data_IF_055226686013
#
_entry.id   IF_055226686013
#
_cell.length_a   1.000
_cell.length_b   1.000
_cell.length_c   1.000
_cell.angle_alpha   90.00
_cell.angle_beta   90.00
_cell.angle_gamma   90.00
#
_symmetry.space_group_name_H-M   'P 1'
#
loop_
_entity.id
_entity.type
_entity.pdbx_description
1 polymer ?
#
# COMPACT_ATOMS: atom_id res chain seq x y z
N UNK A 1 51.47 20.84 74.48
CA UNK A 1 50.75 21.04 73.18
C UNK A 1 48.95 21.02 73.12
N UNK A 2 49.02 22.07 73.42
CA UNK A 2 48.77 23.59 72.66
C UNK A 2 47.36 24.65 73.07
N UNK A 3 47.62 25.31 73.84
CA UNK A 3 47.09 26.99 73.57
C UNK A 3 45.62 27.00 72.73
N UNK A 4 44.71 27.50 72.89
CA UNK A 4 44.32 28.86 73.94
C UNK A 4 42.58 28.82 72.86
N UNK A 5 42.04 29.13 73.89
CA UNK A 5 40.80 29.95 73.92
C UNK A 5 39.77 31.11 72.82
N UNK A 6 38.73 31.44 73.71
CA UNK A 6 37.94 32.46 72.92
C UNK A 6 37.38 32.06 71.70
N UNK A 7 35.93 31.92 71.53
CA UNK A 7 34.81 32.75 71.63
C UNK A 7 34.23 33.93 70.82
N UNK A 8 33.37 33.43 70.70
CA UNK A 8 32.24 34.46 70.45
C UNK A 8 31.50 34.73 68.73
N UNK A 9 30.51 34.99 68.86
CA UNK A 9 30.14 36.44 67.44
C UNK A 9 29.51 35.37 66.28
N UNK A 10 28.39 35.48 66.08
CA UNK A 10 27.22 35.65 65.42
C UNK A 10 27.13 36.55 64.13
N UNK A 11 26.09 36.08 63.62
CA UNK A 11 25.24 36.72 62.69
C UNK A 11 24.08 36.19 61.56
N UNK A 12 23.02 36.17 61.99
CA UNK A 12 21.75 36.25 60.97
C UNK A 12 22.30 37.43 59.77
N UNK A 13 22.48 37.02 58.85
CA UNK A 13 22.54 37.93 57.36
C UNK A 13 21.50 37.52 56.29
N UNK A 14 20.63 38.06 56.04
CA UNK A 14 19.22 37.92 55.69
C UNK A 14 19.79 38.43 53.76
N UNK A 15 19.28 38.11 53.01
CA UNK A 15 18.78 38.87 51.19
C UNK A 15 19.98 37.98 50.51
N UNK A 16 19.21 37.54 49.34
CA UNK A 16 18.79 37.84 47.53
C UNK A 16 18.06 37.34 47.12
N UNK A 17 17.55 37.47 46.74
CA UNK A 17 16.20 37.40 45.92
C UNK A 17 16.90 37.58 44.51
N UNK A 18 16.76 36.27 43.72
CA UNK A 18 16.89 36.13 42.16
C UNK A 18 15.96 35.19 41.58
N UNK A 19 15.09 35.75 41.20
CA UNK A 19 13.57 34.95 40.29
C UNK A 19 14.79 35.18 38.81
N UNK A 20 14.82 33.87 38.38
CA UNK A 20 15.58 33.07 37.09
C UNK A 20 14.71 31.82 37.01
N UNK A 21 13.60 32.12 36.16
CA UNK A 21 12.39 31.07 35.97
C UNK A 21 13.39 30.52 34.50
N UNK A 22 14.31 29.52 34.20
CA UNK A 22 15.00 28.64 33.16
C UNK A 22 13.79 27.78 33.63
N UNK A 23 12.66 28.51 32.55
CA UNK A 23 12.04 26.88 31.79
C UNK A 23 12.79 26.40 30.40
N UNK A 24 13.71 25.49 31.39
CA UNK A 24 14.65 24.39 29.71
C UNK A 24 13.52 23.79 29.09
N UNK A 25 13.38 24.34 27.96
CA UNK A 25 12.60 23.60 27.33
C UNK A 25 12.56 22.71 27.06
N UNK A 26 11.82 21.69 27.16
CA UNK A 26 11.29 20.06 27.03
C UNK A 26 11.21 19.88 25.31
N UNK A 27 12.32 19.80 24.82
CA UNK A 27 12.59 19.11 23.39
C UNK A 27 13.14 17.85 24.10
N UNK A 28 11.76 17.33 23.74
CA UNK A 28 12.60 15.93 24.07
C UNK A 28 13.24 15.39 22.85
N UNK A 29 14.10 14.58 22.50
CA UNK A 29 14.47 13.57 21.73
C UNK A 29 13.11 13.51 20.43
N UNK A 30 13.30 14.27 19.25
CA UNK A 30 12.79 14.02 18.20
C UNK A 30 12.72 12.29 18.21
N UNK A 31 11.48 11.91 18.73
CA UNK A 31 11.50 10.24 18.26
C UNK A 31 11.71 10.34 16.70
N UNK A 32 12.60 9.70 16.19
CA UNK A 32 13.04 8.93 14.96
C UNK A 32 11.91 7.87 15.17
N UNK A 33 10.61 8.01 14.82
CA UNK A 33 9.59 6.94 14.51
C UNK A 33 10.79 5.63 14.27
N UNK A 34 10.55 4.56 15.09
CA UNK A 34 11.40 3.26 14.36
C UNK A 34 10.50 2.92 13.33
N UNK A 35 10.98 2.93 12.06
CA UNK A 35 10.03 2.60 11.01
C UNK A 35 9.33 1.15 11.37
N UNK A 36 7.81 1.00 11.41
CA UNK A 36 6.94 0.18 11.14
C UNK A 36 7.16 -0.68 10.41
N UNK A 37 6.74 -2.05 9.81
CA UNK A 37 6.49 -2.76 8.68
C UNK A 37 4.91 -3.04 9.28
N UNK A 38 4.18 -2.79 8.12
CA UNK A 38 3.00 -2.99 8.43
C UNK A 38 2.45 -3.86 7.33
N UNK A 39 1.72 -5.04 7.62
CA UNK A 39 1.57 -5.78 6.31
C UNK A 39 2.16 -7.46 6.68
N UNK A 40 2.47 -8.15 6.44
CA UNK A 40 3.12 -9.14 6.25
C UNK A 40 3.81 -10.07 4.49
N UNK A 41 4.78 -9.08 4.24
CA UNK A 41 4.94 -9.63 3.01
C UNK A 41 5.38 -10.96 2.73
N UNK A 42 6.45 -11.87 3.41
CA UNK A 42 6.72 -12.88 3.66
C UNK A 42 5.71 -14.20 3.36
N UNK A 43 4.26 -13.68 3.80
CA UNK A 43 3.50 -14.24 3.97
C UNK A 43 2.78 -14.62 2.72
N UNK A 44 2.64 -13.10 1.76
CA UNK A 44 1.80 -13.38 1.17
C UNK A 44 2.49 -13.32 -0.24
N UNK A 45 3.74 -13.39 -0.03
CA UNK A 45 4.84 -13.68 -0.99
C UNK A 45 4.45 -15.36 -2.12
N UNK A 46 4.28 -16.59 -1.16
CA UNK A 46 3.96 -17.54 -1.50
C UNK A 46 2.62 -17.66 -2.94
N UNK A 47 1.90 -16.86 -2.96
CA UNK A 47 0.62 -16.24 -3.50
C UNK A 47 0.78 -15.73 -5.26
N UNK A 48 2.05 -15.18 -5.19
CA UNK A 48 2.26 -14.64 -6.30
C UNK A 48 2.25 -15.78 -7.30
N UNK A 49 1.94 -15.31 -8.44
CA UNK A 49 1.72 -15.56 -10.04
C UNK A 49 2.09 -14.89 -11.04
N UNK A 50 3.15 -15.36 -12.01
CA UNK A 50 3.37 -14.81 -12.88
C UNK A 50 2.14 -15.16 -13.80
N UNK A 51 1.67 -13.86 -14.90
CA UNK A 51 0.69 -13.60 -15.78
C UNK A 51 0.80 -14.33 -16.70
N UNK A 52 -0.18 -14.96 -17.53
CA UNK A 52 0.19 -15.06 -18.84
C UNK A 52 -0.67 -14.32 -20.12
N UNK A 53 -1.28 -13.44 -19.78
CA UNK A 53 -2.23 -12.98 -20.02
C UNK A 53 -2.77 -11.39 -19.86
N UNK A 54 -3.58 -10.36 -20.52
CA UNK A 54 -3.93 -9.25 -20.18
C UNK A 54 -4.87 -9.21 -18.80
N UNK A 55 -4.56 -9.57 -17.62
CA UNK A 55 -5.26 -10.08 -16.70
C UNK A 55 -4.71 -10.16 -15.22
N UNK A 56 -3.76 -8.92 -14.86
CA UNK A 56 -3.09 -8.27 -14.10
C UNK A 56 -3.95 -8.40 -12.60
N UNK A 57 -5.29 -7.65 -12.94
CA UNK A 57 -6.26 -7.57 -12.33
C UNK A 57 -7.31 -9.03 -11.61
N UNK A 58 -7.24 -10.11 -12.55
CA UNK A 58 -7.57 -11.39 -12.25
C UNK A 58 -6.29 -12.29 -11.65
N UNK A 59 -4.78 -12.10 -11.38
CA UNK A 59 -3.76 -12.72 -10.76
C UNK A 59 -3.67 -12.05 -9.44
N UNK A 60 -3.33 -10.61 -9.06
CA UNK A 60 -4.19 -9.49 -8.31
C UNK A 60 -5.44 -10.41 -7.02
N UNK A 61 -6.45 -10.88 -7.88
CA UNK A 61 -7.43 -10.69 -7.33
C UNK A 61 -7.18 -12.50 -6.77
N UNK A 62 -6.90 -13.45 -7.24
CA UNK A 62 -6.32 -14.85 -6.99
C UNK A 62 -5.34 -14.84 -6.09
N UNK A 63 -4.53 -14.23 -6.07
CA UNK A 63 -3.61 -13.44 -4.70
C UNK A 63 -4.19 -13.13 -3.50
N UNK A 64 -5.09 -12.26 -3.59
CA UNK A 64 -5.80 -11.76 -2.59
C UNK A 64 -6.76 -13.22 -2.07
N UNK A 65 -7.54 -13.89 -2.44
CA UNK A 65 -8.07 -14.91 -2.83
C UNK A 65 -6.99 -15.64 -1.83
N UNK A 66 -5.90 -16.34 -2.14
CA UNK A 66 -4.90 -17.14 -1.80
C UNK A 66 -4.83 -16.66 -0.22
N UNK A 67 -4.82 -15.37 -0.29
CA UNK A 67 -4.13 -14.73 0.82
C UNK A 67 -5.17 -15.30 2.46
N UNK A 68 -6.60 -15.01 2.10
CA UNK A 68 -7.60 -14.92 3.03
C UNK A 68 -8.42 -16.34 3.51
N UNK A 69 -8.11 -17.37 2.01
CA UNK A 69 -8.83 -18.55 1.96
C UNK A 69 -7.94 -19.65 2.11
N UNK A 70 -6.86 -19.16 2.21
CA UNK A 70 -5.25 -20.35 1.87
C UNK A 70 -5.72 -21.25 0.62
N UNK A 71 -6.31 -21.14 -0.36
CA UNK A 71 -6.98 -21.54 -1.52
C UNK A 71 -7.25 -20.58 -2.83
N UNK A 72 -5.79 -20.52 -3.30
CA UNK A 72 -6.03 -19.99 -4.55
C UNK A 72 -6.42 -20.69 -5.19
N UNK A 73 -7.38 -19.59 -6.60
CA UNK A 73 -7.41 -20.15 -7.59
C UNK A 73 -6.16 -20.39 -8.41
N UNK A 74 -6.51 -21.22 -9.70
CA UNK A 74 -5.20 -21.06 -10.89
C UNK A 74 -5.66 -20.19 -11.92
N UNK A 75 -5.00 -18.97 -12.51
CA UNK A 75 -5.41 -18.16 -13.23
C UNK A 75 -6.43 -18.45 -14.18
N UNK A 76 -6.34 -20.03 -14.99
CA UNK A 76 -7.46 -20.29 -15.70
C UNK A 76 -8.47 -20.83 -15.16
N UNK A 77 -8.71 -20.66 -13.55
CA UNK A 77 -9.88 -20.81 -12.99
C UNK A 77 -10.65 -19.77 -12.47
N UNK A 78 -9.62 -18.71 -12.38
CA UNK A 78 -10.12 -17.24 -11.86
C UNK A 78 -10.73 -16.49 -13.22
N UNK A 79 -10.25 -16.82 -15.03
CA UNK A 79 -10.35 -16.02 -16.05
C UNK A 79 -11.86 -16.67 -15.93
N UNK A 80 -12.25 -18.13 -15.71
CA UNK A 80 -13.12 -18.87 -16.42
C UNK A 80 -14.38 -18.39 -15.38
N UNK A 81 -14.27 -18.32 -13.78
CA UNK A 81 -15.05 -17.29 -13.15
C UNK A 81 -15.33 -15.80 -13.67
N UNK A 82 -14.60 -15.24 -14.09
CA UNK A 82 -14.89 -13.69 -14.51
C UNK A 82 -15.62 -13.58 -15.37
N UNK A 83 -14.88 -14.56 -16.89
CA UNK A 83 -15.64 -14.69 -17.58
C UNK A 83 -17.15 -15.03 -17.59
N UNK A 84 -17.59 -15.82 -16.87
CA UNK A 84 -18.87 -16.63 -16.35
C UNK A 84 -19.64 -15.65 -15.42
N UNK A 85 -19.29 -14.30 -15.08
CA UNK A 85 -19.89 -12.99 -14.33
C UNK A 85 -19.92 -12.09 -15.28
N UNK A 86 -21.19 -11.24 -15.00
CA UNK A 86 -21.80 -9.83 -15.81
C UNK A 86 -20.80 -8.99 -15.27
N UNK A 87 -20.37 -7.82 -15.68
CA UNK A 87 -19.61 -6.65 -15.39
C UNK A 87 -20.72 -6.00 -15.17
N UNK A 88 -20.04 -5.08 -13.79
CA UNK A 88 -21.21 -4.18 -12.80
C UNK A 88 -20.82 -2.63 -13.86
N UNK A 89 -20.31 -2.27 -14.55
CA UNK A 89 -19.64 -1.07 -15.35
C UNK A 89 -19.94 -1.18 -16.62
N UNK A 90 -19.43 -2.19 -17.54
CA UNK A 90 -20.14 -2.59 -18.97
C UNK A 90 -21.13 -3.78 -19.19
N UNK A 91 -21.64 -3.54 -20.49
CA UNK A 91 -22.56 -4.21 -20.50
C UNK A 91 -21.33 -6.16 -21.23
N UNK A 92 -21.55 -7.18 -20.77
CA UNK A 92 -20.80 -8.54 -21.03
C UNK A 92 -20.13 -8.89 -19.33
N UNK A 93 -19.22 -9.48 -19.40
CA UNK A 93 -18.14 -10.44 -18.35
C UNK A 93 -17.52 -9.34 -17.89
N UNK A 94 -16.99 -9.51 -17.00
CA UNK A 94 -15.87 -8.70 -16.16
C UNK A 94 -14.66 -9.17 -16.93
N UNK A 95 -14.04 -10.28 -17.83
CA UNK A 95 -13.61 -10.04 -18.35
C UNK A 95 -13.45 -10.71 -19.69
N UNK A 96 -12.84 -10.65 -20.49
CA UNK A 96 -13.02 -11.13 -22.00
C UNK A 96 -11.67 -11.29 -22.70
N UNK A 97 -11.13 -12.84 -22.89
CA UNK A 97 -9.84 -13.14 -23.53
C UNK A 97 -9.60 -12.38 -24.53
N UNK A 98 -8.09 -11.84 -25.04
CA UNK A 98 -7.83 -11.06 -25.95
C UNK A 98 -8.18 -12.14 -27.54
N UNK A 99 -9.20 -11.79 -28.42
CA UNK A 99 -8.93 -12.14 -29.35
C UNK A 99 -7.69 -12.59 -30.21
N UNK A 100 -6.99 -12.12 -29.78
CA UNK A 100 -5.66 -12.00 -30.88
C UNK A 100 -4.61 -13.35 -30.15
N UNK A 101 -4.99 -14.21 -30.71
CA UNK A 101 -4.65 -15.46 -29.82
C UNK A 101 -2.77 -15.51 -30.25
N UNK A 102 -2.33 -14.02 -30.79
CA UNK A 102 -0.80 -14.40 -30.97
C UNK A 102 -0.25 -13.07 -30.16
N UNK A 103 -1.19 -12.46 -29.73
CA UNK A 103 -0.72 -11.44 -28.52
C UNK A 103 -1.31 -11.57 -27.61
N UNK A 104 -1.11 -12.39 -26.02
CA UNK A 104 -1.87 -12.36 -24.94
C UNK A 104 -2.09 -11.26 -24.06
N UNK A 105 -1.74 -10.00 -24.78
CA UNK A 105 -1.80 -8.87 -24.07
C UNK A 105 -2.69 -7.85 -24.62
N UNK A 106 -3.51 -8.03 -25.78
CA UNK A 106 -4.75 -7.22 -26.95
C UNK A 106 -5.50 -7.14 -25.93
N UNK A 107 -6.15 -7.53 -24.51
CA UNK A 107 -7.37 -7.38 -23.81
C UNK A 107 -7.83 -6.17 -23.96
N UNK A 108 -8.72 -5.93 -22.88
CA UNK A 108 -9.05 -4.59 -22.60
C UNK A 108 -8.97 -5.17 -21.10
N UNK A 109 -8.23 -6.22 -20.32
CA UNK A 109 -8.40 -6.45 -19.05
C UNK A 109 -9.63 -6.84 -18.54
N UNK A 110 -9.60 -6.51 -17.13
CA UNK A 110 -10.61 -6.22 -15.88
C UNK A 110 -10.77 -4.86 -15.80
N UNK A 111 -12.33 -4.26 -15.58
CA UNK A 111 -12.19 -2.84 -14.62
C UNK A 111 -11.96 -3.11 -13.04
N UNK A 112 -11.24 -2.35 -12.19
CA UNK A 112 -10.75 -2.53 -10.96
C UNK A 112 -12.74 -2.41 -10.24
N UNK A 113 -13.31 -2.03 -10.71
CA UNK A 113 -14.97 -1.60 -10.26
C UNK A 113 -15.21 -2.87 -10.27
N UNK A 114 -15.09 -3.85 -10.94
CA UNK A 114 -15.85 -5.29 -10.64
C UNK A 114 -15.04 -6.58 -9.91
N UNK A 115 -13.97 -5.40 -9.18
CA UNK A 115 -12.96 -6.99 -7.89
C UNK A 115 -13.97 -6.67 -7.34
N UNK A 116 -14.57 -6.10 -6.37
CA UNK A 116 -15.58 -6.13 -4.85
C UNK A 116 -16.49 -7.36 -5.45
N UNK A 117 -17.51 -7.12 -6.82
CA UNK A 117 -17.96 -8.53 -7.64
C UNK A 117 -17.40 -9.80 -7.52
N UNK A 118 -16.32 -9.66 -8.28
CA UNK A 118 -15.45 -11.08 -8.12
C UNK A 118 -14.66 -11.56 -7.14
N UNK A 119 -14.35 -10.94 -6.10
CA UNK A 119 -13.92 -11.35 -4.86
C UNK A 119 -15.40 -11.67 -3.84
N UNK A 120 -16.36 -11.41 -3.80
CA UNK A 120 -17.91 -11.30 -3.46
C UNK A 120 -17.98 -13.15 -3.95
N UNK A 121 -17.59 -13.70 -5.00
CA UNK A 121 -17.91 -14.90 -5.11
C UNK A 121 -17.01 -15.76 -4.78
N UNK A 122 -16.00 -15.85 -3.93
CA UNK A 122 -15.37 -16.50 -2.81
C UNK A 122 -15.47 -15.99 -1.56
N UNK A 123 -16.50 -15.11 -0.83
CA UNK A 123 -17.38 -14.70 0.01
C UNK A 123 -16.16 -14.02 0.95
N UNK A 124 -15.38 -12.96 -0.03
CA UNK A 124 -14.80 -12.14 0.50
C UNK A 124 -15.18 -10.86 0.21
N UNK A 125 -15.74 -9.69 1.33
CA UNK A 125 -16.04 -8.65 1.20
C UNK A 125 -15.13 -7.64 0.63
N UNK A 126 -15.24 -6.66 -0.33
CA UNK A 126 -14.15 -5.68 -0.22
C UNK A 126 -14.98 -4.02 -0.83
N UNK A 127 -13.95 -2.99 -0.76
CA UNK A 127 -14.53 -1.75 -0.86
C UNK A 127 -13.49 -0.91 -1.81
N UNK A 128 -13.73 -0.56 -2.80
CA UNK A 128 -13.07 0.42 -4.17
C UNK A 128 -13.06 1.94 -3.44
N UNK A 129 -11.94 2.32 -3.92
CA UNK A 129 -12.34 3.71 -3.24
C UNK A 129 -10.63 4.43 -3.99
N UNK A 130 -10.31 5.81 -4.39
CA UNK A 130 -9.57 6.09 -5.18
C UNK A 130 -9.45 7.80 -4.18
N UNK A 131 -8.29 8.32 -4.70
CA UNK A 131 -7.95 10.13 -3.94
C UNK A 131 -9.21 10.62 -3.87
N UNK A 132 -10.06 11.13 -4.50
CA UNK A 132 -11.14 11.56 -4.78
C UNK A 132 -12.62 11.26 -4.02
N UNK A 133 -12.39 9.83 -3.89
CA UNK A 133 -13.72 9.13 -3.10
C UNK A 133 -12.95 8.79 -1.44
N UNK A 134 -12.07 8.52 -1.04
CA UNK A 134 -11.43 8.25 0.24
C UNK A 134 -11.88 8.96 1.15
N UNK A 135 -11.66 10.38 1.12
CA UNK A 135 -11.89 11.40 1.97
C UNK A 135 -13.45 11.50 2.30
N UNK A 136 -14.38 11.50 1.36
CA UNK A 136 -15.65 11.62 1.39
C UNK A 136 -16.28 10.00 1.95
N UNK A 137 -15.92 9.33 1.99
CA UNK A 137 -16.16 7.88 2.61
C UNK A 137 -15.37 7.91 3.91
N UNK A 138 -14.91 8.65 4.48
CA UNK A 138 -13.94 8.48 6.00
C UNK A 138 -12.67 7.22 5.76
N UNK A 139 -12.12 7.12 4.66
CA UNK A 139 -10.86 6.47 4.57
C UNK A 139 -10.04 7.20 4.53
N UNK A 140 -9.00 7.19 5.34
CA UNK A 140 -7.69 7.50 5.09
C UNK A 140 -6.98 7.22 3.66
N UNK A 141 -6.93 8.23 2.92
CA UNK A 141 -5.63 8.62 1.28
C UNK A 141 -4.33 8.51 1.65
N UNK A 142 -3.26 8.39 0.12
CA UNK A 142 -2.08 7.83 0.85
C UNK A 142 -1.79 6.95 0.91
N UNK A 143 -0.23 7.14 1.31
CA UNK A 143 0.35 5.90 2.02
C UNK A 143 -0.26 5.24 2.85
N UNK A 144 -0.61 6.32 4.20
CA UNK A 144 -0.98 6.45 5.38
C UNK A 144 -2.37 5.30 5.64
N UNK A 145 -3.21 5.64 4.40
CA UNK A 145 -4.75 4.91 4.24
C UNK A 145 -3.91 3.50 3.84
N UNK A 146 -2.97 3.01 3.03
CA UNK A 146 -2.39 2.03 3.26
C UNK A 146 -1.87 1.23 4.06
N UNK A 147 -1.46 1.83 5.13
CA UNK A 147 -0.74 1.42 6.21
C UNK A 147 -1.99 1.15 7.30
N UNK A 148 -2.60 1.84 7.19
CA UNK A 148 -3.98 1.62 8.24
C UNK A 148 -4.81 0.18 8.18
N UNK A 149 -5.40 0.04 6.54
CA UNK A 149 -5.31 -1.11 6.16
C UNK A 149 -4.89 -2.14 6.40
N UNK A 150 -3.26 -2.74 6.06
CA UNK A 150 -2.46 -3.20 5.96
C UNK A 150 -2.59 -3.75 7.56
N UNK A 151 -2.53 -2.43 8.45
CA UNK A 151 -2.61 -3.17 10.42
C UNK A 151 -3.83 -3.72 10.30
N UNK A 152 -4.88 -3.09 9.91
CA UNK A 152 -6.23 -3.96 10.18
C UNK A 152 -6.35 -5.34 9.96
N UNK A 153 -5.13 -5.92 8.99
CA UNK A 153 -5.17 -7.01 8.57
C UNK A 153 -6.12 -7.44 6.85
N UNK A 154 -6.65 -6.14 6.40
CA UNK A 154 -7.05 -6.62 5.12
C UNK A 154 -5.91 -6.23 4.21
N UNK A 155 -6.34 -7.13 2.73
CA UNK A 155 -5.23 -7.18 1.67
C UNK A 155 -6.19 -6.15 0.77
N UNK A 156 -4.93 -5.68 0.03
CA UNK A 156 -4.92 -4.54 -0.58
C UNK A 156 -4.48 -4.86 -2.46
N UNK A 157 -5.22 -4.55 -3.23
CA UNK A 157 -4.85 -4.33 -5.01
C UNK A 157 -5.24 -3.25 -5.24
N UNK A 158 -3.87 -2.14 -5.93
CA UNK A 158 -3.83 -0.98 -6.44
C UNK A 158 -3.76 -0.99 -7.60
N UNK A 159 -4.33 -0.28 -8.13
CA UNK A 159 -4.02 0.05 -9.88
C UNK A 159 -2.61 1.15 -10.04
N UNK A 160 -1.81 1.23 -10.83
CA UNK A 160 -0.50 1.74 -10.47
C UNK A 160 -0.49 1.71 -12.03
N UNK A 161 0.69 3.09 -12.56
CA UNK A 161 1.25 2.57 -14.04
C UNK A 161 2.32 1.41 -13.99
N UNK A 162 2.42 0.54 -14.83
CA UNK A 162 3.72 -0.37 -14.66
C UNK A 162 4.56 -0.15 -15.14
N UNK A 163 4.43 0.72 -15.98
CA UNK A 163 5.96 1.25 -17.26
C UNK A 163 6.57 1.62 -16.19
N UNK A 164 6.66 2.71 -15.04
CA UNK A 164 6.73 3.79 -14.21
C UNK A 164 7.80 2.40 -13.34
N UNK A 165 7.09 1.28 -12.44
CA UNK A 165 7.72 0.74 -11.90
C UNK A 165 8.64 -0.67 -12.34
N UNK A 166 8.44 -0.97 -13.52
CA UNK A 166 8.86 -1.48 -14.29
C UNK A 166 10.31 -0.85 -14.71
N UNK A 167 10.64 0.12 -14.52
CA UNK A 167 11.68 1.49 -14.74
C UNK A 167 11.42 1.36 -16.73
N UNK A 168 10.44 1.26 -17.43
CA UNK A 168 10.27 1.23 -18.22
C UNK A 168 10.03 2.82 -19.29
N UNK A 169 10.09 3.03 -20.69
CA UNK A 169 9.51 4.42 -21.05
C UNK A 169 7.61 4.21 -20.88
N UNK A 170 7.14 5.28 -20.14
CA UNK A 170 6.13 5.10 -20.19
C UNK A 170 5.31 5.47 -21.78
N UNK A 171 4.05 4.53 -21.91
CA UNK A 171 3.88 4.45 -23.36
C UNK A 171 2.16 4.95 -23.42
N UNK A 172 1.44 4.21 -22.14
CA UNK A 172 0.56 4.09 -21.81
C UNK A 172 0.23 6.16 -20.88
N UNK A 173 -0.35 6.79 -21.91
CA UNK A 173 -0.37 8.20 -21.34
C UNK A 173 -1.76 8.68 -21.26
N UNK A 174 -2.59 9.96 -20.89
CA UNK A 174 -3.53 10.59 -21.06
C UNK A 174 -3.54 11.66 -22.17
N UNK A 175 -4.32 11.92 -22.36
CA UNK A 175 -4.56 13.31 -23.53
C UNK A 175 -3.26 14.40 -23.22
N UNK A 176 -2.68 14.86 -22.29
CA UNK A 176 -1.96 15.97 -22.02
C UNK A 176 -0.08 14.92 -21.39
N UNK A 177 -0.47 13.86 -21.79
CA UNK A 177 0.78 13.16 -21.56
C UNK A 177 1.47 12.88 -19.76
N UNK A 178 0.60 13.02 -19.06
CA UNK A 178 0.68 12.01 -18.28
C UNK A 178 0.37 10.55 -18.46
N UNK A 179 1.56 9.65 -16.92
CA UNK A 179 1.16 8.59 -17.38
C UNK A 179 -0.34 8.07 -16.79
N UNK A 180 -0.50 6.78 -17.26
CA UNK A 180 -2.22 6.24 -16.41
C UNK A 180 -2.23 5.12 -16.27
N UNK A 181 -2.48 4.92 -15.07
CA UNK A 181 -2.71 3.69 -14.14
C UNK A 181 -3.42 2.49 -15.09
N UNK A 182 -2.38 1.56 -15.39
CA UNK A 182 -2.92 0.34 -16.27
C UNK A 182 -2.70 -1.39 -15.72
N UNK A 183 -1.79 -1.13 -14.58
CA UNK A 183 -1.46 -2.32 -14.12
C UNK A 183 -2.01 -2.54 -12.55
N UNK A 184 -2.27 -3.94 -12.43
CA UNK A 184 -2.66 -4.41 -10.70
C UNK A 184 -1.51 -5.08 -10.31
N UNK A 185 -1.32 -4.84 -8.81
CA UNK A 185 -0.33 -5.10 -8.20
C UNK A 185 -1.06 -5.27 -6.83
N UNK A 186 -0.44 -6.12 -6.02
CA UNK A 186 -1.30 -6.33 -4.82
C UNK A 186 -0.20 -5.74 -3.97
N UNK A 187 -0.89 -4.78 -2.38
CA UNK A 187 0.56 -4.61 -1.95
C UNK A 187 0.89 -5.21 -0.57
N UNK A 188 1.77 -5.63 -0.07
CA UNK A 188 1.58 -6.60 0.38
C UNK A 188 2.35 -6.24 2.21
N UNK A 189 3.09 -5.27 1.89
CA UNK A 189 3.40 -4.36 2.83
C UNK A 189 4.34 -2.91 2.61
N UNK A 190 3.73 -2.30 4.00
CA UNK A 190 4.92 -1.10 3.87
C UNK A 190 5.94 -1.06 5.16
N UNK A 191 7.00 -1.03 4.62
CA UNK A 191 8.25 -0.53 5.45
C UNK A 191 8.60 1.00 5.27
N UNK A 192 8.11 1.64 6.65
CA UNK A 192 8.24 2.99 6.95
C UNK A 192 9.65 3.06 6.93
N UNK A 193 10.63 1.95 7.73
CA UNK A 193 12.16 2.15 8.04
C UNK A 193 12.95 2.30 6.97
N UNK A 194 12.69 1.31 6.39
CA UNK A 194 13.25 1.52 4.92
C UNK A 194 12.77 2.52 3.64
N UNK A 195 11.41 2.98 3.79
CA UNK A 195 11.12 3.76 2.85
C UNK A 195 10.67 2.84 1.47
N UNK A 196 10.20 1.76 1.73
CA UNK A 196 10.17 0.86 0.96
C UNK A 196 8.54 -0.14 1.01
N UNK A 197 8.15 -0.10 -0.64
CA UNK A 197 6.76 -0.87 -0.70
C UNK A 197 6.71 -2.28 -1.50
N UNK A 198 6.71 -3.23 -0.67
CA UNK A 198 6.71 -4.79 -0.65
C UNK A 198 5.12 -4.50 -1.80
N UNK A 199 5.77 -5.40 -2.88
CA UNK A 199 4.59 -5.96 -4.21
C UNK A 199 4.63 -7.51 -4.27
N UNK A 200 3.63 -7.82 -4.72
CA UNK A 200 3.29 -9.06 -5.76
C UNK A 200 2.59 -8.52 -7.10
N UNK A 201 3.27 -8.28 -8.14
CA UNK A 201 3.61 -8.18 -9.39
C UNK A 201 3.32 -9.41 -10.15
N UNK A 202 1.91 -9.60 -10.42
CA UNK A 202 2.21 -11.02 -11.40
C UNK A 202 2.60 -10.09 -13.05
N UNK A 203 3.11 -9.21 -13.36
CA UNK A 203 3.67 -8.87 -14.97
C UNK A 203 4.84 -8.74 -15.04
N UNK A 204 5.74 -9.16 -13.56
CA UNK A 204 7.13 -9.49 -14.08
C UNK A 204 7.63 -10.72 -13.49
N UNK A 205 7.99 -11.77 -13.82
CA UNK A 205 8.71 -13.17 -13.30
C UNK A 205 9.42 -12.83 -12.29
N UNK A 206 9.74 -11.19 -11.60
CA UNK A 206 10.79 -11.58 -10.25
C UNK A 206 9.81 -10.73 -9.48
N UNK A 207 8.50 -10.56 -10.08
CA UNK A 207 7.37 -9.92 -8.88
C UNK A 207 6.87 -10.37 -7.72
N UNK A 208 7.30 -11.05 -7.37
CA UNK A 208 7.27 -11.81 -6.39
C UNK A 208 7.61 -11.15 -5.03
N UNK A 209 7.27 -10.35 -3.81
CA UNK A 209 7.99 -9.73 -3.01
C UNK A 209 8.61 -8.76 -3.41
N UNK A 210 8.40 -7.96 -4.62
CA UNK A 210 8.91 -7.06 -5.32
C UNK A 210 9.23 -5.86 -4.46
N UNK A 211 10.40 -5.60 -3.89
CA UNK A 211 10.35 -4.08 -3.30
C UNK A 211 10.68 -2.50 -3.86
N UNK A 212 9.74 -2.03 -4.11
CA UNK A 212 10.27 -0.62 -4.40
C UNK A 212 10.11 0.36 -3.54
N UNK A 213 11.08 1.38 -3.82
CA UNK A 213 11.10 2.61 -3.36
C UNK A 213 9.83 3.16 -3.61
N UNK A 214 9.38 3.88 -1.62
CA UNK A 214 8.14 4.28 -1.90
C UNK A 214 7.51 5.85 -2.69
N UNK A 215 8.90 6.81 -3.31
CA UNK A 215 8.43 7.60 -3.86
C UNK A 215 7.97 7.64 -4.75
N UNK A 216 8.49 6.12 -5.78
CA UNK A 216 8.52 5.58 -6.76
C UNK A 216 7.21 5.29 -7.04
N UNK A 217 6.59 3.85 -5.86
CA UNK A 217 5.10 3.69 -6.06
C UNK A 217 4.28 4.67 -5.72
N UNK A 218 4.54 5.72 -4.77
CA UNK A 218 3.56 7.04 -4.95
C UNK A 218 3.25 7.79 -6.24
N UNK A 219 4.24 7.63 -7.04
CA UNK A 219 4.43 8.22 -8.37
C UNK A 219 3.42 7.30 -9.35
N UNK A 220 3.66 6.23 -9.50
CA UNK A 220 2.84 5.06 -9.91
C UNK A 220 1.60 5.25 -10.01
N UNK A 221 1.36 5.00 -8.35
CA UNK A 221 -0.38 4.95 -8.06
C UNK A 221 -0.72 6.44 -8.05
N UNK A 222 -0.45 7.53 -8.17
CA UNK A 222 -0.89 9.01 -8.48
C UNK A 222 -1.20 8.93 -10.04
N UNK A 223 -1.05 8.16 -11.04
CA UNK A 223 -1.19 8.00 -12.23
C UNK A 223 -2.80 7.02 -12.40
N UNK A 224 -3.24 6.33 -11.90
CA UNK A 224 -4.47 6.04 -11.16
C UNK A 224 -5.45 6.80 -10.36
N UNK A 225 -5.43 7.97 -9.60
CA UNK A 225 -5.44 8.65 -8.48
C UNK A 225 -5.75 7.51 -7.24
N UNK A 226 -4.38 7.09 -7.08
CA UNK A 226 -4.66 5.98 -5.89
C UNK A 226 -5.39 4.97 -5.63
N UNK A 227 -6.11 4.89 -7.25
CA UNK A 227 -6.78 3.56 -6.66
C UNK A 227 -6.72 2.44 -6.05
N UNK A 228 -7.49 2.16 -5.39
CA UNK A 228 -7.29 0.50 -4.31
C UNK A 228 -8.58 -0.07 -4.20
N UNK A 229 -8.52 -1.52 -4.31
CA UNK A 229 -9.80 -2.43 -3.58
C UNK A 229 -8.75 -2.89 -2.61
N UNK A 230 -9.79 -2.50 -1.34
CA UNK A 230 -9.14 -3.32 0.11
C UNK A 230 -10.42 -4.40 0.51
N UNK A 231 -10.30 -5.25 1.18
CA UNK A 231 -11.10 -6.61 1.85
C UNK A 231 -11.68 -5.88 3.08
N UNK A 232 -12.68 -6.26 3.20
CA UNK A 232 -13.55 -5.59 4.36
C UNK A 232 -13.69 -7.03 5.48
#
# INVERSE_FOLDING_TARGET
MKTTKIAAIAKTATLAVVAGAVALGLAGPAEAAAGTMYGDPVAAAKYWRYQKYDDCVLMSSADVIGQITGKEPSEQAIIKRAQATPSVVHPGSIYTTPANTRNPNSGMGTSFADVPTLLKLYKIDATITNKDHAAKDGIVGGIEGLEEQLSEGHKIIVSVNGELIWGQPVENKDDNGNPRGDHAVVVTGIDTANNVVHLNDSGTKDGRDEQIPMALFMKAWEASKELMVFTT
#
